data_IF_914514023123
#
_entry.id   IF_914514023123
#
_cell.length_a   1.000
_cell.length_b   1.000
_cell.length_c   1.000
_cell.angle_alpha   90.00
_cell.angle_beta   90.00
_cell.angle_gamma   90.00
#
_symmetry.space_group_name_H-M   'P 1'
#
loop_
_entity.id
_entity.type
_entity.pdbx_description
1 polymer ?
#
# COMPACT_ATOMS: atom_id res chain seq x y z
N UNK A 1 -0.47 -1.08 -5.07
CA UNK A 1 -0.56 -1.03 -6.93
C UNK A 1 0.90 -2.34 -7.25
N UNK A 2 0.74 -2.18 -8.59
CA UNK A 2 2.07 -2.27 -8.79
C UNK A 2 1.84 -2.31 -10.97
N UNK A 3 3.39 -1.70 -10.73
CA UNK A 3 3.58 -1.42 -12.22
C UNK A 3 4.97 -1.89 -13.04
N UNK A 4 5.22 -2.35 -13.56
CA UNK A 4 6.09 -2.59 -14.17
C UNK A 4 7.40 -3.66 -13.21
N UNK A 5 8.42 -2.85 -12.98
CA UNK A 5 8.98 -3.35 -11.68
C UNK A 5 8.89 -2.78 -10.25
N UNK A 6 7.86 -2.12 -10.34
CA UNK A 6 7.47 -1.02 -9.22
C UNK A 6 6.16 -1.87 -8.24
N UNK A 7 6.23 -1.75 -7.12
CA UNK A 7 5.31 -2.34 -6.39
C UNK A 7 5.22 -1.21 -5.20
N UNK A 8 3.87 -1.44 -4.67
CA UNK A 8 3.40 -0.56 -4.06
C UNK A 8 2.20 -1.10 -2.49
N UNK A 9 2.54 -0.85 -1.36
CA UNK A 9 1.43 -1.41 0.09
C UNK A 9 1.12 -0.85 1.05
N UNK A 10 0.20 -0.51 2.10
CA UNK A 10 0.07 -0.65 3.00
C UNK A 10 -1.39 -0.85 3.40
N UNK A 11 -1.11 -0.77 4.96
CA UNK A 11 -2.30 -1.48 5.53
C UNK A 11 -3.45 -0.90 6.46
N UNK A 12 -5.01 -1.08 5.75
CA UNK A 12 -5.81 -0.53 5.71
C UNK A 12 -6.96 -1.18 6.84
N UNK A 13 -7.03 -0.15 8.12
CA UNK A 13 -8.01 -0.56 9.20
C UNK A 13 -9.13 0.53 9.10
N UNK A 14 -10.30 -0.12 8.71
CA UNK A 14 -11.23 0.82 8.70
C UNK A 14 -11.97 1.41 10.02
N UNK A 15 -12.21 3.02 9.48
CA UNK A 15 -13.06 3.52 10.88
C UNK A 15 -11.19 3.90 11.62
N UNK A 16 -10.16 3.46 11.66
CA UNK A 16 -9.12 3.94 12.30
C UNK A 16 -7.51 4.28 11.38
N UNK A 17 -7.66 3.86 10.24
CA UNK A 17 -6.98 4.52 9.27
C UNK A 17 -7.36 4.89 8.22
N UNK A 18 -5.91 5.71 7.34
CA UNK A 18 -6.72 6.09 6.16
C UNK A 18 -7.45 5.47 5.07
N UNK A 19 -8.25 5.39 4.20
CA UNK A 19 -8.82 4.42 3.25
C UNK A 19 -8.07 4.71 1.85
N UNK A 20 -8.16 3.72 1.18
CA UNK A 20 -8.23 3.81 -0.71
C UNK A 20 -8.08 5.25 -1.14
N UNK A 21 -9.55 5.63 -0.65
CA UNK A 21 -9.54 7.36 -1.59
C UNK A 21 -8.96 8.38 -1.08
N UNK A 22 -8.65 8.78 0.40
CA UNK A 22 -7.23 9.36 1.29
C UNK A 22 -6.12 8.90 0.12
N UNK A 23 -5.96 7.88 0.08
CA UNK A 23 -4.62 7.95 -0.61
C UNK A 23 -4.54 7.95 -2.30
N UNK A 24 -5.67 7.70 -2.78
CA UNK A 24 -5.71 8.30 -4.55
C UNK A 24 -6.92 9.05 -4.75
N UNK A 25 -7.25 10.25 -4.14
CA UNK A 25 -8.10 11.55 -4.67
C UNK A 25 -8.60 10.66 -5.87
N UNK A 26 -8.06 10.83 -7.08
CA UNK A 26 -8.39 10.59 -8.43
C UNK A 26 -8.23 8.97 -8.99
N UNK A 27 -9.28 9.22 -10.24
CA UNK A 27 -9.03 7.34 -10.43
C UNK A 27 -7.75 7.09 -11.44
N UNK A 28 -6.91 6.39 -10.85
CA UNK A 28 -5.49 6.10 -11.85
C UNK A 28 -5.83 5.86 -12.98
N UNK A 29 -5.27 6.64 -13.89
CA UNK A 29 -4.87 6.34 -15.56
C UNK A 29 -4.76 4.87 -15.74
N UNK A 30 -5.96 3.88 -16.78
CA UNK A 30 -5.21 2.60 -17.11
C UNK A 30 -4.10 2.49 -17.72
N UNK A 31 -3.05 2.14 -16.76
CA UNK A 31 -1.77 1.55 -17.66
C UNK A 31 -1.78 0.32 -18.36
N UNK A 32 -1.30 -0.05 -20.00
CA UNK A 32 -1.15 -1.01 -20.29
C UNK A 32 0.17 -1.65 -20.11
N UNK A 33 0.85 -1.22 -19.16
CA UNK A 33 2.40 -1.55 -18.43
C UNK A 33 2.66 -2.74 -18.22
N UNK A 34 3.01 -3.73 -18.86
CA UNK A 34 3.61 -5.02 -18.27
C UNK A 34 4.10 -5.32 -17.43
N UNK A 35 3.78 -6.03 -16.50
CA UNK A 35 4.49 -6.22 -15.11
C UNK A 35 5.21 -7.19 -15.23
N UNK A 36 6.55 -7.05 -14.23
CA UNK A 36 7.47 -8.00 -13.80
C UNK A 36 7.09 -9.46 -12.91
N UNK A 37 6.94 -10.02 -12.91
CA UNK A 37 6.41 -11.09 -12.15
C UNK A 37 6.73 -11.73 -10.66
N UNK A 38 7.79 -11.07 -10.77
CA UNK A 38 8.55 -10.99 -9.46
C UNK A 38 7.70 -9.87 -8.54
N UNK A 39 7.80 -8.67 -9.10
CA UNK A 39 7.19 -7.70 -8.57
C UNK A 39 5.83 -7.89 -7.74
N UNK A 40 5.07 -8.16 -8.04
CA UNK A 40 3.71 -8.78 -7.37
C UNK A 40 4.07 -9.72 -6.31
N UNK A 41 5.15 -10.98 -6.84
CA UNK A 41 5.03 -11.91 -6.02
C UNK A 41 5.68 -10.63 -4.38
N UNK A 42 6.99 -10.14 -4.36
CA UNK A 42 7.27 -9.48 -3.60
C UNK A 42 6.48 -8.75 -2.85
N UNK A 43 5.36 -7.91 -3.35
CA UNK A 43 4.74 -7.65 -2.50
C UNK A 43 3.14 -8.13 -1.90
N UNK A 44 3.18 -9.45 -2.55
CA UNK A 44 2.21 -10.16 -2.38
C UNK A 44 2.61 -10.82 -0.35
N UNK A 45 4.25 -11.27 -0.71
CA UNK A 45 4.69 -11.81 0.61
C UNK A 45 4.78 -10.67 1.56
N UNK A 46 4.86 -9.24 1.04
CA UNK A 46 4.64 -8.37 2.10
C UNK A 46 3.34 -8.54 2.57
N UNK A 47 2.30 -7.93 1.85
CA UNK A 47 1.00 -7.92 2.32
C UNK A 47 0.73 -9.01 3.65
N UNK A 48 1.25 -10.73 3.01
CA UNK A 48 1.04 -11.37 3.44
C UNK A 48 1.79 -11.36 5.31
N UNK A 49 2.68 -10.88 5.59
CA UNK A 49 3.48 -10.30 6.55
C UNK A 49 2.33 -9.32 7.54
N UNK A 50 2.33 -8.36 6.37
CA UNK A 50 1.09 -7.16 7.78
C UNK A 50 0.08 -8.35 7.84
N UNK A 51 -0.49 -9.30 7.31
CA UNK A 51 -2.04 -9.91 8.08
C UNK A 51 -1.20 -10.55 9.27
N UNK A 52 -0.28 -11.59 9.17
CA UNK A 52 0.46 -12.51 10.15
C UNK A 52 0.68 -11.24 11.15
N UNK A 53 0.92 -9.71 10.81
CA UNK A 53 1.63 -9.10 12.04
C UNK A 53 0.48 -8.57 12.66
N UNK A 54 -0.74 -8.18 11.77
CA UNK A 54 -2.34 -7.98 12.39
C UNK A 54 -2.87 -9.17 13.62
N UNK A 55 -2.70 -10.10 13.06
CA UNK A 55 -3.47 -11.13 13.44
C UNK A 55 -2.81 -11.59 14.29
N UNK A 56 -1.50 -11.43 15.17
CA UNK A 56 -0.92 -12.25 16.41
C UNK A 56 -0.62 -10.55 17.03
N UNK A 57 -0.51 -9.17 17.03
CA UNK A 57 -0.80 -8.24 17.57
C UNK A 57 0.72 -8.42 17.66
N UNK A 58 1.74 -8.24 16.49
CA UNK A 58 3.15 -8.03 17.28
C UNK A 58 3.87 -7.48 15.86
N UNK A 59 4.69 -6.52 16.14
CA UNK A 59 5.64 -5.76 15.55
C UNK A 59 4.64 -3.90 14.45
N UNK A 60 5.11 -3.63 14.20
CA UNK A 60 4.33 -2.50 13.52
C UNK A 60 3.93 -2.33 12.09
N UNK A 61 2.71 -2.03 11.89
CA UNK A 61 2.10 -2.20 10.42
C UNK A 61 2.28 -1.07 9.80
N UNK A 62 2.05 -1.24 8.20
CA UNK A 62 2.20 -0.33 7.62
C UNK A 62 1.02 0.29 7.34
N UNK A 63 0.19 0.58 8.48
CA UNK A 63 -0.41 1.97 8.42
C UNK A 63 -0.35 2.96 8.60
N UNK A 64 -0.86 3.94 7.64
CA UNK A 64 -0.58 5.48 7.37
C UNK A 64 0.93 5.49 6.66
N UNK A 65 1.05 4.47 6.49
CA UNK A 65 2.62 4.51 5.51
C UNK A 65 2.55 4.05 4.06
N UNK A 66 2.93 4.28 2.86
CA UNK A 66 2.94 3.70 1.69
C UNK A 66 4.52 3.10 1.56
N UNK A 67 5.04 1.97 1.42
CA UNK A 67 5.74 1.03 1.02
C UNK A 67 5.77 0.89 -0.25
N UNK A 68 7.01 1.39 -0.94
CA UNK A 68 7.44 1.58 -2.55
C UNK A 68 8.55 0.44 -2.52
N UNK A 69 8.64 0.39 -3.33
CA UNK A 69 9.41 -0.67 -3.64
C UNK A 69 9.91 -0.89 -5.38
N UNK A 70 11.06 -0.31 -5.37
CA UNK A 70 11.48 -0.27 -6.69
C UNK A 70 12.54 -1.32 -6.94
N UNK A 71 11.99 -1.75 -7.95
CA UNK A 71 13.20 -3.46 -8.32
C UNK A 71 13.96 -3.12 -9.07
N UNK A 72 14.14 -2.35 -9.68
CA UNK A 72 15.43 -1.79 -10.66
C UNK A 72 16.44 -1.75 -9.62
N UNK A 73 16.11 -0.59 -8.90
CA UNK A 73 17.38 -0.43 -7.67
C UNK A 73 17.28 -1.64 -6.78
N UNK A 74 16.64 -2.00 -6.29
CA UNK A 74 16.25 -3.34 -5.66
C UNK A 74 15.88 -2.27 -4.12
N UNK A 75 15.38 -1.19 -3.72
CA UNK A 75 15.27 -0.36 -2.74
C UNK A 75 13.70 -0.17 -2.51
N UNK A 76 13.68 0.16 -0.82
CA UNK A 76 12.55 0.32 -0.35
C UNK A 76 12.18 1.53 0.21
N UNK A 77 11.49 2.59 -0.07
CA UNK A 77 10.93 4.00 0.95
C UNK A 77 9.49 4.13 1.14
N UNK A 78 9.50 4.31 1.98
CA UNK A 78 8.19 4.32 3.02
C UNK A 78 7.67 6.09 2.84
N UNK A 79 6.56 6.42 2.63
CA UNK A 79 5.87 7.78 2.43
C UNK A 79 4.84 7.51 2.78
N UNK A 80 4.78 8.40 4.42
CA UNK A 80 4.00 8.70 5.74
C UNK A 80 2.99 9.54 4.92
N UNK A 81 1.46 9.08 4.49
CA UNK A 81 0.35 9.11 4.61
C UNK A 81 -1.04 9.83 5.53
N UNK A 82 -1.98 10.88 5.22
CA UNK A 82 -2.83 10.80 6.35
C UNK A 82 -3.55 10.53 5.91
N UNK A 83 -4.70 10.24 6.87
CA UNK A 83 -6.47 10.21 6.60
C UNK A 83 -7.04 11.66 6.10
N UNK A 84 -7.44 11.45 5.48
CA UNK A 84 -8.29 12.70 5.27
C UNK A 84 -9.54 13.00 6.18
N UNK A 85 -9.97 13.89 6.95
CA UNK A 85 -11.30 14.08 7.91
C UNK A 85 -12.22 14.50 7.32
N UNK A 86 -12.10 15.01 6.04
CA UNK A 86 -13.22 15.33 4.73
C UNK A 86 -13.16 14.13 3.89
N UNK A 87 -13.23 13.09 4.17
CA UNK A 87 -13.15 11.73 3.29
C UNK A 87 -14.57 10.95 3.02
N UNK A 88 -15.17 11.62 2.12
CA UNK A 88 -16.96 10.67 2.15
C UNK A 88 -17.20 9.38 2.16
N UNK A 89 -15.99 8.46 1.92
CA UNK A 89 -15.50 7.32 2.56
C UNK A 89 -15.36 7.07 3.62
N UNK A 90 -14.41 7.30 4.26
CA UNK A 90 -13.96 7.13 5.68
C UNK A 90 -14.12 8.39 6.91
N UNK A 91 -15.00 9.38 6.49
CA UNK A 91 -15.19 10.11 7.54
C UNK A 91 -15.79 9.17 9.08
N UNK A 92 -16.41 8.42 8.83
CA UNK A 92 -17.64 8.15 9.60
C UNK A 92 -16.85 6.61 10.63
#
# INVERSE_FOLDING_TARGET
AVYGFEGQATTIIPGKTLCLRCLYRETMPVSKTAVLGTTPAVIGCIQATEVVKYVVGIGELLTNRLLIYDGLSSRFREVGVKKDPECDECRY
#
